data_IF_600034544976
#
_entry.id   IF_600034544976
#
_cell.length_a   1.000
_cell.length_b   1.000
_cell.length_c   1.000
_cell.angle_alpha   90.00
_cell.angle_beta   90.00
_cell.angle_gamma   90.00
#
_symmetry.space_group_name_H-M   'P 1'
#
loop_
_entity.id
_entity.type
_entity.pdbx_description
1 polymer ?
#
# COMPACT_ATOMS: atom_id res chain seq x y z
N UNK A 1 16.43 45.19 -20.33
CA UNK A 1 16.28 45.08 -18.82
C UNK A 1 14.80 43.98 -18.93
N UNK A 2 14.13 44.33 -19.98
CA UNK A 2 12.51 43.77 -20.30
C UNK A 2 12.48 42.31 -21.23
N UNK A 3 13.60 42.07 -21.88
CA UNK A 3 13.85 40.89 -22.48
C UNK A 3 14.94 40.01 -21.94
N UNK A 4 15.72 40.05 -20.83
CA UNK A 4 16.23 39.47 -19.72
C UNK A 4 15.26 38.43 -19.07
N UNK A 5 14.40 39.27 -17.92
CA UNK A 5 13.27 39.38 -17.51
C UNK A 5 12.61 38.07 -18.13
N UNK A 6 11.69 38.41 -19.51
CA UNK A 6 11.22 37.62 -20.22
C UNK A 6 12.10 36.02 -20.02
N UNK A 7 13.48 36.15 -20.57
CA UNK A 7 14.39 34.88 -20.92
C UNK A 7 14.66 34.40 -19.78
N UNK A 8 14.80 34.75 -18.36
CA UNK A 8 14.46 33.81 -16.89
C UNK A 8 13.74 33.82 -16.40
N UNK A 9 12.56 34.19 -17.09
CA UNK A 9 11.11 33.43 -16.17
C UNK A 9 11.11 32.58 -17.24
N UNK A 10 11.21 32.76 -18.77
CA UNK A 10 10.84 31.65 -19.51
C UNK A 10 11.75 30.18 -19.24
N UNK A 11 13.04 30.14 -18.87
CA UNK A 11 13.84 28.89 -18.19
C UNK A 11 13.45 28.62 -17.19
N UNK A 12 12.98 29.63 -16.28
CA UNK A 12 12.56 28.94 -14.80
C UNK A 12 10.96 28.56 -14.71
N UNK A 13 10.09 28.69 -15.86
CA UNK A 13 8.83 28.10 -15.94
C UNK A 13 9.40 26.50 -16.81
N UNK A 14 10.08 26.46 -17.69
CA UNK A 14 10.67 25.27 -18.36
C UNK A 14 11.51 23.98 -17.30
N UNK A 15 12.20 24.67 -16.51
CA UNK A 15 12.52 24.05 -15.38
C UNK A 15 11.76 23.62 -14.44
N UNK A 16 10.46 24.13 -14.36
CA UNK A 16 9.39 23.79 -13.61
C UNK A 16 9.16 22.58 -13.68
N UNK A 17 8.84 22.95 -15.16
CA UNK A 17 7.87 22.03 -15.83
C UNK A 17 8.51 20.46 -15.97
N UNK A 18 9.88 20.50 -16.04
CA UNK A 18 11.10 19.03 -16.31
C UNK A 18 10.71 18.82 -14.82
N UNK A 19 10.93 19.06 -13.45
CA UNK A 19 10.89 19.00 -12.31
C UNK A 19 9.16 18.06 -11.72
N UNK A 20 8.17 18.94 -12.64
CA UNK A 20 7.17 18.22 -12.52
C UNK A 20 6.90 16.76 -13.05
N UNK A 21 7.52 17.10 -14.36
CA UNK A 21 7.55 15.72 -15.17
C UNK A 21 7.95 14.60 -14.74
N UNK A 22 9.67 14.66 -14.19
CA UNK A 22 10.31 13.87 -13.49
C UNK A 22 9.59 13.15 -12.30
N UNK A 23 8.48 14.29 -11.41
CA UNK A 23 7.56 13.74 -10.30
C UNK A 23 6.79 12.45 -10.73
N UNK A 24 6.44 13.30 -11.72
CA UNK A 24 4.86 12.22 -12.41
C UNK A 24 5.78 11.07 -12.82
N UNK A 25 6.66 11.13 -13.35
CA UNK A 25 7.20 9.61 -13.88
C UNK A 25 7.67 9.04 -13.19
N UNK A 26 8.29 9.51 -11.57
CA UNK A 26 8.55 8.40 -10.78
C UNK A 26 7.31 8.17 -10.44
N UNK A 27 6.40 8.91 -10.09
CA UNK A 27 5.24 8.31 -9.09
C UNK A 27 4.46 7.19 -9.71
N UNK A 28 4.40 7.00 -11.01
CA UNK A 28 3.87 6.11 -12.07
C UNK A 28 4.99 4.88 -12.16
N UNK A 29 6.14 5.12 -12.08
CA UNK A 29 7.09 3.95 -11.66
C UNK A 29 6.68 3.10 -10.67
N UNK A 30 6.18 3.80 -9.41
CA UNK A 30 6.34 2.78 -8.21
C UNK A 30 4.93 2.61 -8.52
N UNK A 31 3.85 3.20 -8.89
CA UNK A 31 2.79 2.74 -8.45
C UNK A 31 2.45 1.32 -9.85
N UNK A 32 3.12 0.94 -11.09
CA UNK A 32 3.11 0.25 -12.03
C UNK A 32 3.93 -0.66 -10.95
N UNK A 33 5.17 -0.22 -10.23
CA UNK A 33 5.83 -1.89 -9.28
C UNK A 33 4.96 -2.29 -8.31
N UNK A 34 4.36 -1.47 -7.27
CA UNK A 34 3.04 -1.91 -6.47
C UNK A 34 2.41 -2.98 -6.83
N UNK A 35 1.90 -2.67 -7.87
CA UNK A 35 0.42 -3.61 -9.22
C UNK A 35 1.25 -4.57 -9.15
N UNK A 36 2.21 -4.71 -9.94
CA UNK A 36 3.03 -5.57 -10.31
C UNK A 36 3.23 -6.85 -9.38
N UNK A 37 4.04 -6.22 -7.80
CA UNK A 37 3.82 -7.20 -6.73
C UNK A 37 2.72 -7.42 -6.47
N UNK A 38 1.69 -6.96 -5.94
CA UNK A 38 0.77 -7.17 -5.33
C UNK A 38 0.02 -8.66 -6.29
N UNK A 39 0.19 -8.17 -7.94
CA UNK A 39 -0.19 -9.11 -8.59
C UNK A 39 0.77 -10.50 -8.19
N UNK A 40 2.00 -10.44 -8.36
CA UNK A 40 3.09 -11.57 -8.12
C UNK A 40 2.44 -12.38 -6.93
N UNK A 41 2.26 -11.54 -5.49
CA UNK A 41 2.03 -12.59 -4.75
C UNK A 41 0.68 -13.56 -5.12
N UNK A 42 -0.37 -13.13 -5.50
CA UNK A 42 -1.39 -14.52 -6.18
C UNK A 42 -2.20 -14.82 -4.86
N UNK A 43 -1.98 -13.99 -3.96
CA UNK A 43 -2.84 -14.00 -2.34
C UNK A 43 -4.48 -14.10 -2.58
N UNK A 44 -5.19 -15.43 -2.20
CA UNK A 44 -6.45 -15.54 -1.88
C UNK A 44 -6.51 -16.15 -0.59
N UNK A 45 -6.98 -15.49 0.07
CA UNK A 45 -7.57 -15.82 1.13
C UNK A 45 -8.62 -14.84 2.27
N UNK A 46 -8.62 -15.27 3.15
CA UNK A 46 -9.96 -14.93 3.97
C UNK A 46 -9.60 -14.71 6.06
N UNK A 47 -9.79 -14.11 6.00
CA UNK A 47 -9.19 -13.35 7.84
C UNK A 47 -10.67 -13.09 8.46
N UNK A 48 -10.45 -12.62 9.38
CA UNK A 48 -11.19 -12.22 10.74
C UNK A 48 -10.23 -11.06 11.27
N UNK A 49 -10.43 -9.92 11.83
CA UNK A 49 -10.16 -9.02 12.07
C UNK A 49 -10.51 -9.01 13.96
N UNK A 50 -9.19 -9.83 14.45
CA UNK A 50 -9.39 -9.59 15.94
C UNK A 50 -9.22 -8.03 16.80
N UNK A 51 -7.94 -7.59 16.35
CA UNK A 51 -7.41 -6.52 16.75
C UNK A 51 -7.56 -5.09 15.66
N UNK A 52 -7.90 -3.48 16.25
CA UNK A 52 -7.71 -2.54 15.83
C UNK A 52 -6.75 -1.94 16.61
N UNK A 53 -5.19 -1.33 15.89
CA UNK A 53 -4.68 -0.13 16.26
C UNK A 53 -4.35 0.82 15.32
N UNK A 54 -4.74 1.79 15.75
CA UNK A 54 -4.76 3.24 15.12
C UNK A 54 -3.16 4.12 14.95
N UNK A 55 -2.90 4.09 13.99
CA UNK A 55 -1.68 5.03 13.49
C UNK A 55 -2.02 6.45 13.52
N UNK A 56 -2.67 6.56 13.17
CA UNK A 56 -3.60 8.33 12.98
C UNK A 56 -4.73 8.19 13.11
N UNK A 57 -5.80 9.44 12.47
CA UNK A 57 -6.76 9.47 11.73
C UNK A 57 -7.35 8.05 10.91
N UNK A 58 -6.55 7.46 10.21
CA UNK A 58 -7.45 6.97 9.27
C UNK A 58 -6.69 5.71 8.91
N UNK A 59 -5.10 5.51 9.23
CA UNK A 59 -4.21 4.59 9.11
C UNK A 59 -4.35 3.40 10.31
N UNK A 60 -4.65 2.28 10.34
CA UNK A 60 -4.81 1.88 11.05
C UNK A 60 -3.82 0.49 10.97
N UNK A 61 -3.48 -0.94 11.85
CA UNK A 61 -2.65 -2.00 11.69
C UNK A 61 -3.53 -2.89 12.48
N UNK A 62 -4.13 -4.03 11.57
CA UNK A 62 -5.26 -4.63 12.09
C UNK A 62 -4.53 -6.30 12.54
N UNK A 63 -4.69 -6.93 13.66
CA UNK A 63 -4.54 -8.25 13.36
C UNK A 63 -5.78 -9.31 13.16
N UNK A 64 -5.27 -9.90 12.27
CA UNK A 64 -6.60 -10.84 11.55
C UNK A 64 -5.92 -12.09 11.54
N UNK A 65 -6.92 -12.83 11.83
CA UNK A 65 -6.79 -14.47 12.18
C UNK A 65 -7.53 -15.24 10.57
N UNK A 66 -6.64 -16.05 10.23
CA UNK A 66 -7.09 -16.68 8.94
C UNK A 66 -8.38 -17.53 8.78
N UNK A 67 -9.32 -17.52 8.25
CA UNK A 67 -10.40 -18.48 8.11
C UNK A 67 -10.54 -19.20 7.32
N UNK A 68 -10.00 -18.84 5.90
CA UNK A 68 -9.47 -19.58 4.74
C UNK A 68 -8.20 -19.25 3.77
N UNK A 69 -7.71 -20.22 3.39
CA UNK A 69 -6.63 -19.94 1.95
C UNK A 69 -5.16 -19.78 3.14
N UNK A 70 -4.36 -20.12 2.76
CA UNK A 70 -3.17 -19.80 2.90
C UNK A 70 -2.03 -18.47 2.32
N UNK A 71 -2.19 -17.37 2.84
CA UNK A 71 -1.34 -16.53 2.14
C UNK A 71 0.53 -17.21 2.49
N UNK A 72 0.59 -17.39 1.15
CA UNK A 72 2.17 -17.83 0.97
C UNK A 72 2.83 -16.73 1.02
N UNK A 73 3.38 -16.89 2.44
CA UNK A 73 4.24 -15.79 2.47
C UNK A 73 5.50 -15.70 1.98
N UNK A 74 6.19 -16.82 1.98
CA UNK A 74 7.64 -16.79 1.55
C UNK A 74 8.03 -16.30 -0.05
N UNK A 75 6.60 -16.06 -0.93
CA UNK A 75 6.58 -15.20 -1.96
C UNK A 75 6.66 -13.73 -1.81
N UNK A 76 6.61 -13.17 -0.71
CA UNK A 76 6.94 -11.90 -0.98
C UNK A 76 8.29 -11.94 -0.28
N UNK A 77 9.14 -12.70 0.30
CA UNK A 77 10.74 -12.77 0.53
C UNK A 77 11.38 -13.39 -1.07
N UNK A 78 10.59 -14.13 -2.02
CA UNK A 78 10.91 -14.30 -3.33
C UNK A 78 10.99 -13.46 -4.45
N UNK A 79 10.15 -12.75 -4.38
CA UNK A 79 10.09 -11.52 -5.28
C UNK A 79 10.66 -10.21 -5.06
N UNK A 80 11.52 -10.59 -3.79
CA UNK A 80 12.13 -9.21 -3.07
C UNK A 80 13.38 -8.67 -4.50
N UNK A 81 14.08 -9.63 -4.95
CA UNK A 81 15.39 -9.31 -5.55
C UNK A 81 14.43 -9.05 -7.09
N UNK A 82 13.41 -8.86 -7.70
CA UNK A 82 12.66 -8.48 -8.60
C UNK A 82 12.64 -6.82 -8.35
N UNK A 83 12.64 -6.14 -7.55
CA UNK A 83 12.50 -4.85 -7.33
C UNK A 83 13.63 -3.73 -7.94
N UNK A 84 13.27 -2.87 -8.64
CA UNK A 84 13.97 -2.21 -9.32
C UNK A 84 14.49 -0.42 -9.49
N UNK A 85 13.50 -0.05 -8.27
CA UNK A 85 13.64 1.30 -7.61
C UNK A 85 13.37 1.55 -5.92
N UNK A 86 13.10 0.18 -5.82
CA UNK A 86 12.18 0.63 -4.09
C UNK A 86 13.00 -0.49 -2.70
N UNK A 87 12.89 0.10 -1.86
CA UNK A 87 12.71 -1.01 -0.49
C UNK A 87 11.84 -1.57 -0.64
N UNK A 88 12.04 -3.08 0.32
CA UNK A 88 11.11 -4.05 0.62
C UNK A 88 10.10 -4.01 0.79
N UNK A 89 8.96 -4.07 0.10
CA UNK A 89 7.09 -4.09 0.11
C UNK A 89 6.77 -5.57 0.43
N UNK A 90 6.00 -4.90 1.57
CA UNK A 90 5.14 -6.21 2.45
C UNK A 90 3.87 -5.80 2.39
N UNK A 91 2.96 -7.12 2.01
CA UNK A 91 1.54 -7.05 2.13
C UNK A 91 1.66 -7.43 3.77
N UNK A 92 1.75 -8.64 4.49
CA UNK A 92 2.15 -9.20 5.88
C UNK A 92 3.16 -8.89 6.45
N UNK A 93 3.00 -7.72 7.42
CA UNK A 93 3.76 -7.18 8.07
C UNK A 93 4.92 -8.36 9.19
N UNK A 94 3.72 -9.38 9.28
CA UNK A 94 4.07 -10.38 10.33
C UNK A 94 2.84 -11.39 10.44
N UNK A 95 3.71 -12.79 10.62
CA UNK A 95 2.65 -14.23 10.54
C UNK A 95 3.37 -14.74 11.79
N UNK A 96 2.23 -15.13 12.71
CA UNK A 96 2.59 -16.17 13.56
C UNK A 96 1.13 -17.06 13.50
N UNK A 97 1.86 -18.29 13.23
CA UNK A 97 0.14 -19.58 12.37
C UNK A 97 -0.54 -18.94 12.05
N UNK A 98 -1.56 -18.77 12.47
CA UNK A 98 -2.89 -18.34 11.44
C UNK A 98 -3.23 -16.73 11.60
N UNK A 99 -2.44 -15.98 12.45
CA UNK A 99 -2.42 -14.38 12.46
C UNK A 99 -1.63 -13.77 11.78
N UNK A 100 -2.12 -12.80 10.77
CA UNK A 100 -1.22 -12.06 10.07
C UNK A 100 -1.70 -10.39 10.40
N UNK A 101 -0.51 -9.59 10.39
CA UNK A 101 -0.74 -8.53 10.63
C UNK A 101 -0.36 -7.39 9.22
N UNK A 102 -1.66 -6.60 8.98
CA UNK A 102 -1.72 -6.08 7.94
C UNK A 102 -1.50 -4.56 8.71
N UNK A 103 -1.25 -3.31 7.49
CA UNK A 103 -1.46 -1.71 7.77
C UNK A 103 -2.30 -1.51 6.26
N UNK A 104 -3.37 -0.63 6.79
CA UNK A 104 -4.38 -0.27 6.33
C UNK A 104 -4.66 1.19 5.53
N UNK A 105 -4.64 1.88 4.71
CA UNK A 105 -5.13 3.25 5.02
C UNK A 105 -6.16 4.20 5.54
N UNK A 106 -7.51 2.81 5.23
CA UNK A 106 -8.32 3.27 6.25
C UNK A 106 -9.19 2.42 7.09
N UNK A 107 -8.34 2.29 8.23
CA UNK A 107 -8.40 0.95 9.48
C UNK A 107 -9.51 2.03 10.38
N UNK A 108 -10.09 3.03 10.13
CA UNK A 108 -11.10 4.05 11.00
C UNK A 108 -12.23 3.80 10.78
N UNK A 109 -12.37 2.36 9.18
CA UNK A 109 -13.67 1.96 8.88
C UNK A 109 -13.83 0.22 9.28
N UNK A 110 -12.76 0.19 9.70
CA UNK A 110 -12.87 -1.90 9.94
C UNK A 110 -13.02 -1.39 12.08
N UNK A 111 -13.38 -2.59 11.81
CA UNK A 111 -13.77 -3.05 13.22
C UNK A 111 -13.35 -4.41 13.66
N UNK A 112 -13.45 -5.03 15.20
CA UNK A 112 -12.90 -6.16 16.06
C UNK A 112 -14.28 -6.90 15.03
N UNK A 113 -14.17 -7.87 14.19
CA UNK A 113 -15.19 -9.07 14.11
C UNK A 113 -15.19 -9.18 12.78
N UNK A 114 -15.03 -8.16 12.03
CA UNK A 114 -15.19 -8.11 10.72
C UNK A 114 -14.33 -8.70 9.91
N UNK A 115 -15.10 -9.45 8.79
CA UNK A 115 -14.33 -10.12 8.19
C UNK A 115 -13.74 -9.40 6.89
N UNK A 116 -12.00 -9.91 6.45
CA UNK A 116 -11.31 -10.21 5.54
C UNK A 116 -11.25 -10.72 3.97
N UNK A 117 -11.27 -10.02 2.80
CA UNK A 117 -10.88 -11.05 1.69
C UNK A 117 -10.25 -10.39 0.99
N UNK A 118 -9.07 -11.41 0.33
CA UNK A 118 -7.64 -10.68 0.37
C UNK A 118 -7.45 -11.42 -1.28
N UNK A 119 -7.49 -10.34 -2.15
CA UNK A 119 -6.97 -11.06 -3.65
C UNK A 119 -6.26 -10.38 -4.28
N UNK A 120 -5.00 -10.67 -4.74
CA UNK A 120 -3.92 -10.77 -5.53
C UNK A 120 -4.38 -9.79 -6.72
N UNK A 121 -5.25 -11.45 -7.62
CA UNK A 121 -5.81 -11.23 -8.91
C UNK A 121 -6.63 -10.28 -9.18
N UNK A 122 -7.60 -9.65 -8.11
CA UNK A 122 -8.38 -8.01 -7.87
C UNK A 122 -7.61 -7.26 -7.88
N UNK A 123 -6.55 -6.95 -7.25
CA UNK A 123 -5.93 -6.12 -6.56
C UNK A 123 -6.64 -5.80 -5.84
N UNK A 124 -7.39 -6.11 -4.80
CA UNK A 124 -8.53 -5.86 -3.53
C UNK A 124 -7.95 -6.49 -2.59
N UNK A 125 -8.63 -5.34 -1.19
CA UNK A 125 -8.93 -5.80 0.38
C UNK A 125 -10.13 -5.45 0.19
N UNK A 126 -11.36 -6.34 0.57
CA UNK A 126 -12.15 -6.10 1.10
C UNK A 126 -12.79 -6.63 2.61
N UNK A 127 -13.69 -5.32 3.41
CA UNK A 127 -13.58 -5.67 4.24
C UNK A 127 -15.59 -6.18 4.58
N UNK A 128 -15.86 -6.66 5.28
CA UNK A 128 -17.35 -6.92 5.88
C UNK A 128 -18.00 -7.14 6.92
N UNK A 129 -18.78 -6.20 7.44
CA UNK A 129 -19.33 -6.25 8.52
C UNK A 129 -20.79 -7.08 8.44
N UNK A 130 -21.13 -8.02 9.10
CA UNK A 130 -22.05 -8.92 9.21
C UNK A 130 -22.59 -9.43 7.29
N UNK A 131 -21.51 -9.53 7.12
CA UNK A 131 -21.42 -9.48 5.30
C UNK A 131 -21.84 -8.64 4.00
N UNK A 132 -21.95 -7.32 4.71
CA UNK A 132 -22.12 -6.11 4.27
C UNK A 132 -20.61 -5.46 4.05
N UNK A 133 -20.63 -5.10 2.83
CA UNK A 133 -19.14 -4.37 2.42
C UNK A 133 -18.78 -2.89 3.41
N UNK A 134 -17.69 -2.72 3.82
CA UNK A 134 -17.84 -1.73 4.39
C UNK A 134 -16.20 -0.58 4.41
N UNK A 135 -15.32 -1.52 4.07
CA UNK A 135 -14.46 -1.21 3.25
C UNK A 135 -13.32 -1.65 2.04
N UNK A 136 -13.10 -0.60 0.80
CA UNK A 136 -12.63 -1.46 -0.09
C UNK A 136 -11.25 -1.04 -0.84
N UNK A 137 -9.85 -1.56 0.02
CA UNK A 137 -8.89 -0.68 -0.24
C UNK A 137 -8.06 -1.64 -1.92
N UNK A 138 -7.43 -1.07 -2.47
CA UNK A 138 -6.20 -1.81 -3.65
C UNK A 138 -5.08 -2.15 -2.46
N UNK A 139 -5.04 -3.50 -2.78
CA UNK A 139 -4.01 -4.46 -2.15
C UNK A 139 -2.72 -3.87 -2.57
N UNK A 140 -2.30 -3.05 -3.36
CA UNK A 140 -0.79 -2.71 -3.79
C UNK A 140 -0.77 -1.06 -3.06
N UNK A 141 -1.98 -0.74 -3.05
CA UNK A 141 -1.97 0.46 -1.82
C UNK A 141 -1.49 0.22 -0.26
N UNK A 142 -1.87 -1.10 -0.12
CA UNK A 142 -1.50 -1.45 1.71
C UNK A 142 -0.25 -1.81 1.72
N UNK A 143 0.73 -2.50 0.61
CA UNK A 143 1.85 -2.76 0.71
C UNK A 143 2.99 -1.40 1.46
N UNK A 144 3.58 -2.07 2.56
CA UNK A 144 4.40 -1.36 2.76
C UNK A 144 6.07 -2.06 3.06
N UNK A 145 6.87 -0.68 3.05
CA UNK A 145 8.16 -0.92 3.09
C UNK A 145 8.60 -1.18 4.88
N UNK A 146 9.54 -1.78 4.69
CA UNK A 146 10.68 -1.97 6.16
C UNK A 146 10.55 -0.94 6.90
N UNK A 147 9.73 -1.08 7.77
CA UNK A 147 10.36 0.32 8.94
C UNK A 147 9.31 1.35 9.08
N UNK A 148 8.46 1.62 7.64
CA UNK A 148 7.81 2.63 7.58
C UNK A 148 6.58 2.86 6.80
N UNK A 149 5.30 2.80 6.82
CA UNK A 149 4.05 3.12 6.13
C UNK A 149 4.08 3.97 5.06
N UNK A 150 4.39 3.83 3.89
CA UNK A 150 4.44 5.30 2.79
C UNK A 150 3.66 5.99 2.91
N UNK A 151 2.87 5.93 3.85
CA UNK A 151 1.21 7.03 4.19
C UNK A 151 1.45 8.25 5.35
N UNK A 152 3.13 7.74 6.06
CA UNK A 152 3.11 8.35 7.71
C UNK A 152 4.35 9.67 7.10
N UNK A 153 3.69 10.49 6.34
CA UNK A 153 4.64 12.01 6.13
C UNK A 153 5.09 12.36 7.48
N UNK A 154 6.58 12.64 7.59
CA UNK A 154 7.42 13.16 8.50
C UNK A 154 6.72 14.04 9.59
N UNK A 155 6.15 14.32 10.48
CA UNK A 155 6.06 15.33 11.12
C UNK A 155 7.51 15.92 11.38
N UNK A 156 7.46 16.48 11.26
CA UNK A 156 8.49 17.58 11.16
C UNK A 156 9.22 18.38 12.44
#
# INVERSE_FOLDING_TARGET
MKKTLLITGGIGLLCLLLIARLFFRQNNDMTDEREWFAKALRYEFSARVDSVRMFNEHTGRLWCLLTSGDPQTHREDSLKPFFKQHDMLYLIFHRSADTVIFIIPNGNLVAKGDSVRVSSQKNTIQFFREGKPVATDQLSNTLTGFGRPFFIKKRK
#
